data_IF_744217933019
#
_entry.id   IF_744217933019
#
_cell.length_a   1.000
_cell.length_b   1.000
_cell.length_c   1.000
_cell.angle_alpha   90.00
_cell.angle_beta   90.00
_cell.angle_gamma   90.00
#
_symmetry.space_group_name_H-M   'P 1'
#
loop_
_entity.id
_entity.type
_entity.pdbx_description
1 polymer ?
#
# COMPACT_ATOMS: atom_id res chain seq x y z
N UNK A 1 9.29 -9.68 -30.97
CA UNK A 1 8.32 -9.37 -29.74
C UNK A 1 8.95 -8.34 -28.80
N UNK A 2 9.61 -7.41 -28.88
CA UNK A 2 9.71 -5.95 -28.18
C UNK A 2 9.18 -6.09 -27.14
N UNK A 3 9.11 -6.43 -26.12
CA UNK A 3 8.54 -5.48 -24.58
C UNK A 3 9.36 -4.43 -24.48
N UNK A 4 8.85 -3.19 -25.01
CA UNK A 4 9.98 -2.18 -25.04
C UNK A 4 10.43 -1.70 -23.89
N UNK A 5 11.54 -1.44 -23.94
CA UNK A 5 12.66 -0.97 -22.85
C UNK A 5 11.68 -0.49 -21.94
N UNK A 6 10.50 0.32 -22.24
CA UNK A 6 9.94 1.55 -21.11
C UNK A 6 9.47 0.58 -20.17
N UNK A 7 8.61 -0.39 -20.50
CA UNK A 7 7.80 -1.40 -20.43
C UNK A 7 8.78 -1.92 -18.59
N UNK A 8 9.36 -2.37 -19.57
CA UNK A 8 10.34 -3.40 -18.38
C UNK A 8 11.00 -2.35 -16.89
N UNK A 9 11.69 -0.86 -17.55
CA UNK A 9 11.56 -0.58 -16.57
C UNK A 9 10.35 0.24 -15.62
N UNK A 10 9.07 0.55 -16.28
CA UNK A 10 7.85 0.48 -15.50
C UNK A 10 8.06 -0.71 -14.28
N UNK A 11 8.13 -1.80 -14.75
CA UNK A 11 7.50 -2.99 -14.06
C UNK A 11 9.00 -3.29 -12.63
N UNK A 12 10.09 -3.10 -13.42
CA UNK A 12 11.22 -2.62 -12.46
C UNK A 12 11.27 -1.68 -11.32
N UNK A 13 10.66 -0.61 -11.36
CA UNK A 13 10.19 0.52 -10.91
C UNK A 13 8.69 0.09 -9.57
N UNK A 14 8.04 -0.09 -10.69
CA UNK A 14 6.70 -1.31 -8.91
C UNK A 14 7.15 -1.88 -8.32
N UNK A 15 7.88 -3.28 -9.00
CA UNK A 15 8.88 -4.21 -8.36
C UNK A 15 9.06 -3.33 -6.83
N UNK A 16 10.54 -2.39 -7.34
CA UNK A 16 11.09 -2.03 -6.45
C UNK A 16 10.76 -1.13 -5.38
N UNK A 17 9.18 -0.41 -5.60
CA UNK A 17 8.46 0.17 -4.75
C UNK A 17 7.63 -0.91 -4.25
N UNK A 18 7.64 -1.94 -4.56
CA UNK A 18 6.49 -2.98 -3.47
C UNK A 18 7.69 -3.40 -2.71
N UNK A 19 8.53 -3.76 -2.85
CA UNK A 19 10.17 -4.41 -2.37
C UNK A 19 10.60 -3.30 -0.70
N UNK A 20 10.43 -1.96 -1.49
CA UNK A 20 10.82 -1.21 -0.35
C UNK A 20 9.86 -1.10 0.60
N UNK A 21 8.36 -1.21 0.30
CA UNK A 21 7.29 -0.56 1.29
C UNK A 21 7.40 -1.54 2.25
N UNK A 22 7.50 -3.29 1.82
CA UNK A 22 7.83 -4.53 2.56
C UNK A 22 8.77 -4.04 3.25
N UNK A 23 10.00 -3.53 2.80
CA UNK A 23 11.41 -3.41 3.96
C UNK A 23 11.10 -2.42 5.24
N UNK A 24 10.09 -1.31 4.74
CA UNK A 24 9.90 -0.72 5.71
C UNK A 24 8.77 -0.96 6.79
N UNK A 25 8.20 -1.84 6.08
CA UNK A 25 7.51 -2.20 7.44
C UNK A 25 7.71 -3.41 8.31
N UNK A 26 8.86 -3.95 7.61
CA UNK A 26 9.61 -4.66 8.47
C UNK A 26 10.13 -4.02 9.15
N UNK A 27 11.08 -2.83 9.03
CA UNK A 27 12.05 -1.97 9.85
C UNK A 27 11.21 -1.39 10.79
N UNK A 28 10.01 -0.83 10.48
CA UNK A 28 9.19 -0.34 11.35
C UNK A 28 8.38 -1.29 12.93
N UNK A 29 7.99 -2.35 11.89
CA UNK A 29 7.51 -3.37 13.25
C UNK A 29 9.11 -4.16 14.26
N UNK A 30 10.48 -3.70 13.73
CA UNK A 30 11.51 -4.03 14.62
C UNK A 30 12.11 -3.25 15.35
N UNK A 31 11.41 -1.86 14.94
CA UNK A 31 11.94 -0.45 15.65
C UNK A 31 10.89 -0.50 16.53
N UNK A 32 9.84 -0.56 16.60
CA UNK A 32 8.17 -1.13 18.12
C UNK A 32 8.67 -1.92 19.01
N UNK A 33 9.14 -3.01 17.94
CA UNK A 33 9.62 -4.12 18.90
C UNK A 33 11.20 -3.77 19.81
N UNK A 34 12.33 -3.39 19.30
CA UNK A 34 13.15 -2.92 20.34
C UNK A 34 13.18 -1.57 20.87
N UNK A 35 12.31 -0.77 20.67
CA UNK A 35 12.01 0.20 21.66
C UNK A 35 11.07 -0.42 22.94
N UNK A 36 11.04 -1.40 22.88
CA UNK A 36 9.88 -1.60 24.19
C UNK A 36 8.46 -1.13 24.09
N UNK A 37 7.73 -1.14 22.95
CA UNK A 37 6.60 -0.90 23.08
C UNK A 37 6.26 0.56 23.66
N UNK A 38 6.93 1.14 23.96
CA UNK A 38 6.54 2.30 24.77
C UNK A 38 6.17 3.93 24.10
N UNK A 39 6.48 3.71 23.39
CA UNK A 39 6.28 4.74 22.04
C UNK A 39 4.90 5.77 22.55
N UNK A 40 5.03 7.26 22.62
CA UNK A 40 3.59 7.83 23.00
C UNK A 40 2.50 7.63 21.47
N UNK A 41 1.26 7.26 21.90
CA UNK A 41 0.51 7.01 21.22
C UNK A 41 0.74 8.14 20.01
N UNK A 42 1.02 9.68 19.70
CA UNK A 42 0.81 10.51 18.45
C UNK A 42 2.20 10.40 17.97
N UNK A 43 3.38 9.94 18.35
CA UNK A 43 4.69 9.43 17.89
C UNK A 43 4.66 8.37 17.03
N UNK A 44 3.91 7.20 17.51
CA UNK A 44 3.64 6.14 16.50
C UNK A 44 2.83 6.43 15.64
N UNK A 45 1.48 7.01 15.94
CA UNK A 45 0.37 7.58 14.58
C UNK A 45 1.65 7.92 13.86
N UNK A 46 2.06 9.07 14.26
CA UNK A 46 2.99 9.64 13.17
C UNK A 46 4.04 8.94 12.32
N UNK A 47 4.86 8.23 12.75
CA UNK A 47 5.76 7.39 12.48
C UNK A 47 4.87 6.32 11.23
N UNK A 48 3.61 5.98 11.75
CA UNK A 48 2.85 4.98 10.91
C UNK A 48 2.58 5.74 9.67
N UNK A 49 1.72 6.70 10.00
CA UNK A 49 0.97 8.22 8.29
C UNK A 49 2.32 8.54 7.71
N UNK A 50 3.38 8.63 8.58
CA UNK A 50 4.61 9.17 7.42
C UNK A 50 4.98 8.15 6.50
N UNK A 51 4.74 6.72 6.57
CA UNK A 51 5.22 5.64 6.54
C UNK A 51 3.80 5.52 5.04
N UNK A 52 2.80 5.71 5.31
CA UNK A 52 1.73 5.57 4.29
C UNK A 52 1.90 6.48 3.59
N UNK A 53 1.84 7.88 3.71
CA UNK A 53 1.73 9.08 3.17
C UNK A 53 3.83 8.76 1.96
N UNK A 54 4.69 8.54 2.40
CA UNK A 54 5.90 8.25 1.90
C UNK A 54 5.69 6.98 0.77
N UNK A 55 5.08 5.94 0.85
CA UNK A 55 4.54 5.03 0.09
C UNK A 55 3.43 5.48 -0.99
N UNK A 56 2.45 6.57 -0.65
CA UNK A 56 1.66 7.12 -1.80
C UNK A 56 2.28 7.80 -2.32
N UNK A 57 3.39 9.04 -1.97
CA UNK A 57 4.00 9.97 -3.04
C UNK A 57 5.23 8.77 -3.72
N UNK A 58 5.35 7.56 -3.17
CA UNK A 58 6.79 6.83 -4.33
C UNK A 58 5.34 6.54 -5.68
N UNK A 59 4.56 5.87 -5.12
CA UNK A 59 3.26 5.64 -6.39
C UNK A 59 2.83 6.51 -7.60
N UNK A 60 3.27 8.14 -7.20
CA UNK A 60 2.49 8.97 -7.86
C UNK A 60 3.19 9.38 -9.47
N UNK A 61 4.82 9.32 -9.42
CA UNK A 61 4.96 9.01 -10.91
C UNK A 61 4.87 8.13 -11.51
N UNK A 62 4.17 7.11 -11.02
CA UNK A 62 3.28 6.11 -11.92
C UNK A 62 2.15 6.61 -12.32
N UNK A 63 1.35 7.47 -11.54
CA UNK A 63 0.03 7.92 -11.77
C UNK A 63 0.05 8.72 -13.05
N UNK A 64 1.26 9.24 -12.72
CA UNK A 64 1.41 10.99 -13.84
C UNK A 64 1.20 10.42 -15.50
N UNK A 65 1.70 8.88 -15.80
CA UNK A 65 1.74 8.32 -17.04
C UNK A 65 0.31 7.56 -17.34
N UNK A 66 -0.49 7.60 -17.05
CA UNK A 66 -1.51 6.57 -17.04
C UNK A 66 -2.26 7.77 -17.94
N UNK A 67 -2.18 8.20 -18.86
CA UNK A 67 -3.16 8.94 -19.81
C UNK A 67 -4.62 8.95 -19.94
N UNK A 68 -4.49 7.40 -20.91
CA UNK A 68 -5.55 6.75 -21.02
C UNK A 68 -6.82 6.36 -19.99
N UNK A 69 -6.21 6.24 -18.79
CA UNK A 69 -7.07 6.16 -17.89
C UNK A 69 -7.90 6.90 -16.89
N UNK A 70 -8.06 8.30 -17.62
CA UNK A 70 -9.16 9.01 -16.81
C UNK A 70 -10.04 8.96 -16.71
N UNK A 71 -10.72 7.85 -17.68
CA UNK A 71 -12.18 7.00 -17.05
C UNK A 71 -12.23 5.90 -16.14
N UNK A 72 -11.38 5.43 -16.00
CA UNK A 72 -11.19 4.03 -14.87
C UNK A 72 -10.31 4.96 -13.37
N UNK A 73 -9.81 6.24 -13.57
CA UNK A 73 -8.95 6.94 -12.78
C UNK A 73 -10.36 7.20 -11.47
N UNK A 74 -11.63 6.81 -11.73
CA UNK A 74 -12.77 7.62 -10.69
C UNK A 74 -12.45 6.53 -9.81
N UNK A 75 -12.91 5.01 -10.46
CA UNK A 75 -12.92 3.81 -9.65
C UNK A 75 -11.31 3.60 -9.09
N UNK A 76 -10.37 3.79 -9.63
CA UNK A 76 -8.93 3.35 -9.26
C UNK A 76 -8.60 4.77 -7.75
N UNK A 77 -9.26 6.03 -7.64
CA UNK A 77 -9.20 7.17 -7.05
C UNK A 77 -9.52 6.76 -5.65
N UNK A 78 -10.90 6.12 -5.96
CA UNK A 78 -11.59 5.52 -4.58
C UNK A 78 -11.77 4.54 -4.15
N UNK A 79 -10.58 3.87 -4.43
CA UNK A 79 -10.19 2.56 -3.95
C UNK A 79 -8.98 2.54 -3.25
N UNK A 80 -7.79 3.44 -4.23
CA UNK A 80 -6.44 3.80 -3.48
C UNK A 80 -6.79 4.69 -2.14
N UNK A 81 -7.87 5.72 -2.71
CA UNK A 81 -7.99 6.98 -1.24
C UNK A 81 -9.24 6.07 -0.31
N UNK A 82 -9.58 5.10 -0.29
CA UNK A 82 -10.60 4.57 0.66
C UNK A 82 -9.64 3.06 1.50
N UNK A 83 -8.58 2.62 0.41
CA UNK A 83 -7.81 1.90 1.62
C UNK A 83 -6.38 2.53 1.94
N UNK A 84 -6.08 3.98 1.44
CA UNK A 84 -5.38 4.65 2.94
C UNK A 84 -5.99 5.38 3.97
N UNK A 85 -7.42 5.40 3.37
CA UNK A 85 -8.33 6.03 4.66
C UNK A 85 -8.69 4.67 5.72
N UNK A 86 -8.84 3.52 5.13
CA UNK A 86 -8.59 2.51 5.91
C UNK A 86 -7.17 1.97 6.43
N UNK A 87 -5.98 2.33 6.25
CA UNK A 87 -5.05 1.89 6.37
C UNK A 87 -4.69 2.79 7.65
N UNK A 88 -5.16 4.29 7.45
CA UNK A 88 -5.04 4.81 8.30
C UNK A 88 -5.99 4.72 9.54
N UNK A 89 -7.23 4.47 9.84
CA UNK A 89 -7.79 3.77 10.49
C UNK A 89 -7.29 2.74 11.72
N UNK A 90 -6.69 1.76 10.30
CA UNK A 90 -6.28 1.07 11.22
C UNK A 90 -4.78 0.67 12.12
N UNK A 91 -4.05 1.57 11.23
CA UNK A 91 -2.99 2.23 12.25
C UNK A 91 -3.45 2.76 13.13
N UNK A 92 -4.25 3.72 13.65
CA UNK A 92 -4.88 4.16 14.76
C UNK A 92 -5.40 3.48 15.97
N UNK A 93 -6.19 2.11 15.35
CA UNK A 93 -6.68 1.37 16.25
C UNK A 93 -5.54 0.51 16.72
N UNK A 94 -4.27 0.24 15.82
CA UNK A 94 -3.00 -0.54 16.73
C UNK A 94 -2.19 0.86 17.82
N UNK A 95 -2.24 1.87 17.29
CA UNK A 95 -1.61 2.69 17.77
C UNK A 95 -2.64 3.04 19.21
N UNK A 96 -3.85 2.93 19.12
CA UNK A 96 -4.85 3.17 20.29
C UNK A 96 -4.82 1.75 21.48
N UNK A 97 -5.42 0.90 20.70
CA UNK A 97 -5.30 -0.40 21.28
C UNK A 97 -3.82 -1.59 21.65
N UNK A 98 -3.07 -1.33 20.72
CA UNK A 98 -1.71 -1.90 20.90
C UNK A 98 -1.95 -2.90 20.11
N UNK A 99 -0.40 -3.35 19.85
CA UNK A 99 -0.01 -4.55 18.37
C UNK A 99 -0.72 -5.72 18.60
N UNK A 100 -1.24 -6.14 20.06
CA UNK A 100 -1.18 -7.44 20.51
C UNK A 100 -3.03 -7.45 20.65
N UNK A 101 -3.39 -6.67 20.78
CA UNK A 101 -5.01 -6.73 20.77
C UNK A 101 -5.84 -7.24 19.62
N UNK A 102 -6.72 -7.90 20.35
CA UNK A 102 -8.05 -8.94 18.83
C UNK A 102 -8.36 -7.46 17.86
N UNK A 103 -8.56 -6.32 18.13
CA UNK A 103 -9.13 -5.04 17.13
C UNK A 103 -8.09 -4.73 16.71
N UNK A 104 -7.14 -4.75 16.56
CA UNK A 104 -5.73 -4.79 16.16
C UNK A 104 -5.50 -5.86 14.85
N UNK A 105 -5.21 -7.15 15.27
CA UNK A 105 -5.17 -7.91 14.68
C UNK A 105 -6.80 -8.00 13.76
N UNK A 106 -7.82 -7.73 13.89
CA UNK A 106 -9.28 -7.93 12.99
C UNK A 106 -8.97 -6.67 11.94
N UNK A 107 -8.90 -6.06 12.25
CA UNK A 107 -8.36 -4.53 11.78
C UNK A 107 -7.37 -4.94 10.88
N UNK A 108 -5.90 -5.47 10.83
CA UNK A 108 -5.06 -5.69 10.33
C UNK A 108 -5.49 -7.20 8.99
N UNK A 109 -6.26 -8.08 9.60
CA UNK A 109 -6.83 -8.94 8.62
C UNK A 109 -7.63 -8.30 7.48
N UNK A 110 -8.74 -7.86 8.05
CA UNK A 110 -9.47 -6.75 7.35
C UNK A 110 -9.01 -6.10 6.61
N UNK A 111 -8.35 -5.43 6.53
CA UNK A 111 -7.48 -4.41 5.41
C UNK A 111 -6.49 -5.33 4.52
N UNK A 112 -5.38 -6.12 5.00
CA UNK A 112 -5.00 -7.34 3.84
C UNK A 112 -6.04 -8.02 3.40
N UNK A 113 -7.65 -8.21 3.55
CA UNK A 113 -7.77 -9.23 2.99
C UNK A 113 -8.28 -8.12 1.54
N UNK A 114 -8.82 -6.71 1.93
CA UNK A 114 -9.56 -6.07 1.00
C UNK A 114 -8.40 -5.45 0.09
N UNK A 115 -7.49 -5.49 0.86
CA UNK A 115 -6.06 -5.38 -0.09
C UNK A 115 -5.38 -6.07 -1.32
N UNK A 116 -5.44 -7.57 -0.61
CA UNK A 116 -5.49 -8.62 -1.53
C UNK A 116 -6.57 -9.22 -2.47
N UNK A 117 -7.49 -8.66 -2.12
CA UNK A 117 -8.62 -9.03 -3.25
C UNK A 117 -9.26 -8.06 -4.24
N UNK A 118 -8.58 -6.67 -3.96
CA UNK A 118 -8.77 -6.10 -5.28
C UNK A 118 -7.10 -6.37 -5.96
N UNK A 119 -6.08 -6.41 -5.34
CA UNK A 119 -4.72 -7.05 -6.25
C UNK A 119 -4.93 -8.33 -6.94
N UNK A 120 -5.82 -9.13 -6.56
CA UNK A 120 -6.15 -10.37 -7.57
C UNK A 120 -6.58 -9.78 -8.16
N UNK A 121 -8.33 -9.32 -8.47
CA UNK A 121 -9.05 -8.67 -9.20
C UNK A 121 -8.01 -7.66 -10.26
N UNK A 122 -7.48 -6.56 -9.74
CA UNK A 122 -7.08 -6.32 -10.67
C UNK A 122 -5.47 -7.03 -11.84
N UNK A 123 -4.99 -7.73 -11.21
CA UNK A 123 -3.57 -8.66 -11.44
C UNK A 123 -4.80 -9.36 -12.75
N UNK A 124 -5.94 -10.26 -12.51
CA UNK A 124 -6.48 -11.14 -13.38
C UNK A 124 -7.03 -10.26 -14.60
N UNK A 125 -7.31 -8.46 -14.37
CA UNK A 125 -7.38 -7.75 -15.11
C UNK A 125 -7.13 -7.43 -16.21
N UNK A 126 -5.09 -7.50 -15.57
CA UNK A 126 -4.25 -7.12 -15.94
C UNK A 126 -4.05 -8.14 -16.94
N UNK A 127 -4.13 -9.24 -16.60
CA UNK A 127 -3.41 -10.85 -17.12
C UNK A 127 -4.61 -10.81 -18.50
N UNK A 128 -6.08 -10.45 -18.63
CA UNK A 128 -6.56 -10.64 -19.62
C UNK A 128 -6.70 -9.59 -20.80
N UNK A 129 -5.78 -7.94 -20.66
CA UNK A 129 -5.81 -6.93 -21.09
C UNK A 129 -4.35 -7.36 -22.18
N UNK A 130 -3.61 -8.29 -21.75
CA UNK A 130 -2.42 -8.80 -22.47
C UNK A 130 -2.63 -9.42 -23.79
N UNK A 131 -4.01 -9.94 -23.65
CA UNK A 131 -4.36 -10.96 -24.88
C UNK A 131 -5.15 -10.31 -26.00
N UNK A 132 -4.99 -9.23 -25.88
CA UNK A 132 -5.60 -7.98 -26.25
C UNK A 132 -4.74 -6.85 -27.56
N UNK A 133 -3.32 -7.05 -27.04
CA UNK A 133 -2.51 -5.86 -27.36
C UNK A 133 -1.49 -6.63 -28.44
#
# INVERSE_FOLDING_TARGET
MEISKHRKKVLGAGALAFVAAIAAGIAGGQILRLGGGNLPFAVTFALLTFVLIAALLATRPWWNRLDDVERDAHTNSFYWGGTFGAGTAMLGLVAWAGTQSDLARGSLITFAAMTAGYGVFWLVWWLRRRGEA
#
